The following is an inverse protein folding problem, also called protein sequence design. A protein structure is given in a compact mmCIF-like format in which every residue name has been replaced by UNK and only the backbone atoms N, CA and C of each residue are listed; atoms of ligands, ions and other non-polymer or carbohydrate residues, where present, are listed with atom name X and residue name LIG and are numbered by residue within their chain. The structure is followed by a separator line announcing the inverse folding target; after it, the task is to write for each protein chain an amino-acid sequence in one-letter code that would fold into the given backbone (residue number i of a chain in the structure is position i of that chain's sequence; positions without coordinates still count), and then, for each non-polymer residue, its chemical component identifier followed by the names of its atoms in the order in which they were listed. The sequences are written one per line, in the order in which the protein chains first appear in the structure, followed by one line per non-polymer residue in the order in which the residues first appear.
data_IF_757687153453
#
_entry.id   IF_757687153453
#
_cell.length_a   1.000
_cell.length_b   1.000
_cell.length_c   1.000
_cell.angle_alpha   90.00
_cell.angle_beta   90.00
_cell.angle_gamma   90.00
#
_symmetry.space_group_name_H-M   'P 1'
#
loop_
_entity.id
_entity.type
_entity.pdbx_description
1 polymer ?
#
# COMPACT_ATOMS: atom_id res chain seq x y z
N UNK A 1 4.37 -4.36 -15.14
CA UNK A 1 4.41 -2.24 -15.19
C UNK A 1 4.58 -1.59 -14.40
N UNK A 2 3.55 -2.01 -13.55
CA UNK A 2 3.31 -0.92 -12.03
C UNK A 2 4.31 -1.31 -11.26
N UNK A 3 4.80 -2.44 -10.91
CA UNK A 3 6.04 -2.96 -10.42
C UNK A 3 7.35 -1.99 -10.59
N UNK A 4 8.02 -1.89 -11.82
CA UNK A 4 8.92 -1.02 -11.97
C UNK A 4 8.53 0.30 -11.98
N UNK A 5 7.93 1.03 -12.25
CA UNK A 5 7.12 2.40 -11.47
C UNK A 5 7.60 2.79 -10.20
N UNK A 6 6.86 2.20 -9.65
CA UNK A 6 6.74 2.30 -8.19
C UNK A 6 8.01 2.13 -7.73
N UNK A 7 9.48 0.70 -7.89
CA UNK A 7 10.55 1.02 -7.56
C UNK A 7 11.33 2.10 -7.58
N UNK A 8 11.12 2.56 -8.99
CA UNK A 8 11.60 3.61 -9.30
C UNK A 8 11.20 5.24 -8.75
N UNK A 9 10.08 5.16 -8.27
CA UNK A 9 9.85 6.84 -7.19
C UNK A 9 9.83 5.88 -6.44
N UNK A 10 9.53 4.94 -5.50
CA UNK A 10 9.77 4.56 -4.07
C UNK A 10 11.41 4.56 -3.90
N UNK A 11 12.25 4.38 -4.83
CA UNK A 11 14.05 4.37 -4.49
C UNK A 11 13.77 6.38 -4.43
N UNK A 12 13.79 7.01 -5.21
CA UNK A 12 13.75 8.29 -5.28
C UNK A 12 12.99 8.63 -3.88
N UNK A 13 12.19 8.31 -3.59
CA UNK A 13 11.22 9.00 -2.39
C UNK A 13 12.47 8.38 -1.02
N UNK A 14 12.45 7.15 -0.66
CA UNK A 14 13.50 6.29 0.13
C UNK A 14 14.34 7.15 0.29
N UNK A 15 15.42 7.32 -0.55
CA UNK A 15 16.43 8.29 -0.29
C UNK A 15 16.38 10.01 0.30
N UNK A 16 15.19 10.26 -0.06
CA UNK A 16 14.98 11.91 0.16
C UNK A 16 14.57 11.56 1.62
N UNK A 17 13.57 10.55 2.24
CA UNK A 17 12.69 10.68 3.35
C UNK A 17 13.10 9.46 4.44
N UNK A 18 13.53 8.04 4.07
CA UNK A 18 14.25 7.60 4.58
C UNK A 18 16.04 7.77 5.13
N UNK A 19 16.46 8.37 4.09
CA UNK A 19 17.81 8.76 4.61
C UNK A 19 18.28 9.72 5.89
N UNK A 20 17.36 10.98 5.61
CA UNK A 20 17.24 11.55 6.69
C UNK A 20 16.36 11.18 8.45
N UNK A 21 15.23 10.34 7.76
CA UNK A 21 14.69 9.59 8.88
C UNK A 21 15.97 8.86 9.57
N UNK A 22 16.80 7.85 9.21
CA UNK A 22 17.73 7.24 9.58
C UNK A 22 18.72 8.34 10.31
N UNK A 23 19.39 9.11 9.89
CA UNK A 23 20.12 10.00 10.80
C UNK A 23 19.48 10.72 11.51
N UNK A 24 18.18 11.00 11.47
CA UNK A 24 17.74 11.79 12.87
C UNK A 24 16.94 10.71 13.79
N UNK A 25 17.06 9.49 13.50
CA UNK A 25 16.73 8.65 14.68
C UNK A 25 15.46 8.32 15.22
N UNK A 26 15.07 8.84 14.17
CA UNK A 26 13.45 8.46 14.07
C UNK A 26 13.29 7.52 13.38
N UNK A 27 13.32 6.44 14.81
CA UNK A 27 13.14 5.29 14.24
C UNK A 27 11.46 4.64 13.54
N UNK A 28 10.81 5.10 15.03
CA UNK A 28 9.07 5.16 14.11
C UNK A 28 8.73 5.28 12.97
N UNK A 29 9.16 6.76 12.41
CA UNK A 29 9.38 6.81 11.26
C UNK A 29 9.42 6.11 9.94
N UNK A 30 10.65 5.71 10.26
CA UNK A 30 11.67 4.71 9.52
C UNK A 30 10.90 3.46 9.15
N UNK A 31 10.44 3.19 10.68
CA UNK A 31 9.79 1.45 10.29
C UNK A 31 8.38 1.71 9.86
N UNK A 32 7.61 2.82 9.78
CA UNK A 32 6.64 2.80 9.66
C UNK A 32 6.64 2.85 8.01
N UNK A 33 7.62 4.24 7.34
CA UNK A 33 8.06 3.90 6.14
C UNK A 33 8.37 3.00 5.39
N UNK A 34 9.40 2.58 6.30
CA UNK A 34 9.31 1.02 5.40
C UNK A 34 8.52 -0.38 4.68
N UNK A 35 7.41 -0.07 6.13
CA UNK A 35 6.23 -0.87 6.10
C UNK A 35 6.15 -0.72 5.07
N UNK A 36 5.24 0.67 4.72
CA UNK A 36 4.64 1.29 3.59
C UNK A 36 4.95 0.86 2.41
N UNK A 37 6.69 1.69 1.91
CA UNK A 37 6.99 0.52 0.89
C UNK A 37 6.87 -0.63 0.92
N UNK A 38 7.10 -2.14 1.85
CA UNK A 38 6.91 -3.09 1.20
C UNK A 38 5.56 -3.76 1.15
N UNK A 39 4.68 -2.64 1.77
CA UNK A 39 2.69 -2.95 1.54
C UNK A 39 2.67 -3.17 -0.10
N UNK A 40 3.27 -1.32 -0.15
CA UNK A 40 3.05 -0.86 -1.72
C UNK A 40 3.77 -1.94 -2.86
N UNK A 41 5.40 -2.21 -2.32
CA UNK A 41 5.40 -2.92 -3.31
C UNK A 41 4.39 -4.64 -3.47
N UNK A 42 4.10 -5.30 -2.50
CA UNK A 42 3.51 -6.59 -2.42
C UNK A 42 2.14 -6.19 -3.65
N UNK A 43 1.71 -4.99 -3.00
CA UNK A 43 0.24 -4.50 -3.84
C UNK A 43 0.50 -4.38 -5.36
N UNK A 44 2.23 -3.75 -5.74
CA UNK A 44 2.24 -3.68 -7.18
C UNK A 44 3.08 -4.70 -7.88
N UNK A 45 3.26 -5.97 -7.05
CA UNK A 45 3.66 -7.06 -7.37
C UNK A 45 2.38 -7.60 -7.99
N UNK A 46 1.25 -8.34 -6.95
CA UNK A 46 -0.15 -8.38 -7.17
C UNK A 46 -0.29 -7.83 -8.26
N UNK A 47 -0.81 -6.52 -8.75
CA UNK A 47 -1.09 -6.18 -9.47
C UNK A 47 -0.61 -6.26 -10.95
N UNK A 48 0.67 -6.29 -11.09
CA UNK A 48 1.36 -7.26 -12.01
C UNK A 48 0.95 -8.46 -12.56
N UNK A 49 1.12 -9.18 -11.55
CA UNK A 49 0.08 -10.91 -11.57
C UNK A 49 -1.38 -10.97 -12.14
N UNK A 50 -1.61 -9.80 -12.33
CA UNK A 50 -3.29 -9.43 -13.08
C UNK A 50 -3.86 -10.24 -11.38
N UNK A 51 -3.75 -10.35 -10.24
CA UNK A 51 -4.81 -10.62 -8.97
C UNK A 51 -5.62 -9.56 -9.40
N UNK A 52 -7.06 -9.90 -9.23
CA UNK A 52 -7.94 -9.00 -8.96
C UNK A 52 -7.87 -8.64 -7.89
N UNK A 53 -7.39 -7.17 -7.76
CA UNK A 53 -7.63 -6.72 -6.47
C UNK A 53 -9.33 -6.61 -6.27
N UNK A 54 -9.51 -7.58 -5.36
CA UNK A 54 -11.24 -7.53 -5.11
C UNK A 54 -11.65 -5.98 -4.95
N UNK A 55 -12.72 -5.16 -5.89
CA UNK A 55 -13.09 -3.74 -5.39
C UNK A 55 -13.72 -3.42 -4.61
N UNK A 56 -13.09 -2.79 -3.33
CA UNK A 56 -13.04 -2.41 -2.21
C UNK A 56 -14.78 -1.97 -1.92
N UNK A 57 -15.78 -2.15 -3.10
CA UNK A 57 -16.52 -1.54 -3.32
C UNK A 57 -17.28 -2.59 -2.80
N UNK A 58 -17.45 -3.79 -2.73
CA UNK A 58 -18.10 -5.06 -3.06
C UNK A 58 -18.42 -5.47 -1.55
N UNK A 59 -16.94 -6.02 -0.72
CA UNK A 59 -16.80 -6.05 0.76
C UNK A 59 -17.54 -4.82 1.52
N UNK A 60 -17.43 -3.29 1.30
CA UNK A 60 -17.90 -2.43 1.79
C UNK A 60 -19.74 -2.44 1.33
N UNK A 61 -20.23 -2.74 0.09
CA UNK A 61 -21.14 -2.70 -0.01
C UNK A 61 -22.24 -3.73 1.03
N UNK A 62 -21.52 -5.28 0.92
CA UNK A 62 -21.69 -5.82 1.90
C UNK A 62 -22.15 -6.11 3.27
N UNK A 63 -21.06 -5.01 3.77
CA UNK A 63 -21.35 -4.46 5.23
C UNK A 63 -22.36 -3.13 5.37
N UNK A 64 -22.26 -2.21 4.24
CA UNK A 64 -23.53 -1.71 4.54
C UNK A 64 -25.03 -2.32 4.31
N UNK A 65 -24.97 -3.09 3.35
CA UNK A 65 -26.41 -4.56 3.38
C UNK A 65 -26.34 -5.43 4.71
N UNK A 66 -25.45 -5.74 5.53
CA UNK A 66 -25.55 -6.18 6.39
C UNK A 66 -25.86 -5.18 7.41
N UNK A 67 -25.80 -3.85 7.85
CA UNK A 67 -25.55 -3.25 8.83
C UNK A 67 -27.67 -2.44 8.34
N UNK A 68 -27.76 -2.29 6.81
CA UNK A 68 -28.71 -1.96 6.92
C UNK A 68 -30.33 -2.88 6.65
N UNK A 69 -29.47 -4.35 6.64
CA UNK A 69 -30.68 -5.78 7.04
C UNK A 69 -31.31 -5.67 5.29
N UNK A 70 -30.20 -5.29 4.29
CA UNK A 70 -31.29 -5.57 2.74
C UNK A 70 -29.88 -6.58 2.74
N UNK A 71 -30.89 -7.81 2.60
CA UNK A 71 -30.23 -9.05 1.68
C UNK A 71 -31.19 -9.35 0.81
N UNK A 72 -30.49 -8.72 -0.43
CA UNK A 72 -30.60 -9.78 -1.72
C UNK A 72 -29.83 -10.65 -2.37
#
# INVERSE_FOLDING_TARGET
MITLTFTIFGSIFAKKDLVPLYKNEEWVGFFLYLALLCLGLTIAILSDFKVQIPNPIDPIRKLIEFILGIEE
#
